data_IF_271040508852
#
_entry.id   IF_271040508852
#
_cell.length_a   1.000
_cell.length_b   1.000
_cell.length_c   1.000
_cell.angle_alpha   90.00
_cell.angle_beta   90.00
_cell.angle_gamma   90.00
#
_symmetry.space_group_name_H-M   'P 1'
#
loop_
_entity.id
_entity.type
_entity.pdbx_description
1 polymer ?
#
# COMPACT_ATOMS: atom_id res chain seq x y z
N UNK A 1 29.15 6.11 60.94
CA UNK A 1 28.73 5.67 59.75
C UNK A 1 29.79 6.19 58.72
N UNK A 2 30.75 5.45 58.14
CA UNK A 2 31.75 5.81 57.23
C UNK A 2 30.64 6.44 55.58
N UNK A 3 30.97 7.28 55.25
CA UNK A 3 30.87 7.71 54.21
C UNK A 3 31.19 7.50 53.53
N UNK A 4 30.94 6.63 52.25
CA UNK A 4 32.28 5.84 50.88
C UNK A 4 32.21 7.08 49.96
N UNK A 5 33.51 7.72 50.15
CA UNK A 5 33.47 8.74 48.78
C UNK A 5 33.64 8.32 47.83
N UNK A 6 32.92 8.04 46.19
CA UNK A 6 33.03 7.85 45.32
C UNK A 6 33.93 8.59 44.64
N UNK A 7 35.12 8.39 43.52
CA UNK A 7 35.70 9.44 43.27
C UNK A 7 35.37 9.73 42.18
N UNK A 8 35.79 11.07 41.44
CA UNK A 8 34.89 11.64 40.73
C UNK A 8 35.16 11.34 39.14
N UNK A 9 36.42 10.58 38.91
CA UNK A 9 36.78 9.80 38.02
C UNK A 9 35.99 8.51 37.51
N UNK A 10 35.37 8.13 38.81
CA UNK A 10 34.61 6.86 38.70
C UNK A 10 33.38 7.40 37.90
N UNK A 11 33.12 8.09 38.47
CA UNK A 11 31.74 9.04 37.96
C UNK A 11 31.40 9.55 36.95
N UNK A 12 32.64 9.92 36.28
CA UNK A 12 32.73 10.17 35.03
C UNK A 12 33.03 9.12 34.42
N UNK A 13 33.76 8.09 34.76
CA UNK A 13 33.77 6.87 33.50
C UNK A 13 32.42 6.41 33.42
N UNK A 14 31.71 6.19 34.30
CA UNK A 14 30.05 5.24 34.21
C UNK A 14 29.65 6.30 33.28
N UNK A 15 29.23 7.52 33.75
CA UNK A 15 28.47 8.48 32.94
C UNK A 15 28.83 8.56 31.05
N UNK A 16 30.37 8.26 31.09
CA UNK A 16 30.88 8.34 29.38
C UNK A 16 30.16 6.96 28.81
N UNK A 17 30.33 5.60 29.81
CA UNK A 17 29.57 3.94 29.58
C UNK A 17 28.55 4.41 29.35
N UNK A 18 27.69 4.26 29.97
CA UNK A 18 26.30 5.06 30.00
C UNK A 18 25.52 6.06 28.45
N UNK A 19 26.42 6.73 28.43
CA UNK A 19 26.12 7.37 27.25
C UNK A 19 26.63 6.86 25.62
N UNK A 20 27.43 6.09 25.90
CA UNK A 20 28.12 5.49 24.81
C UNK A 20 27.18 4.21 24.41
N UNK A 21 26.59 3.59 25.50
CA UNK A 21 25.56 2.48 25.05
C UNK A 21 24.33 3.28 24.96
N UNK A 22 23.66 4.40 25.36
CA UNK A 22 22.71 4.87 24.88
C UNK A 22 22.79 5.16 23.68
N UNK A 23 23.66 5.72 22.95
CA UNK A 23 24.60 6.15 21.48
C UNK A 23 24.02 4.63 21.11
N UNK A 24 24.43 3.55 20.84
CA UNK A 24 24.38 2.35 20.13
C UNK A 24 23.28 1.70 20.23
N UNK A 25 22.81 1.55 21.27
CA UNK A 25 21.08 1.85 21.26
C UNK A 25 19.73 2.03 19.88
N UNK A 26 20.23 3.43 20.25
CA UNK A 26 19.63 4.52 19.62
C UNK A 26 19.86 4.07 17.92
N UNK A 27 21.12 4.12 17.47
CA UNK A 27 21.91 3.32 16.26
C UNK A 27 21.19 2.61 15.76
N UNK A 28 21.24 1.15 17.03
CA UNK A 28 20.35 -0.45 16.21
C UNK A 28 19.05 -0.07 15.84
N UNK A 29 17.97 1.04 17.03
CA UNK A 29 16.42 0.50 16.91
C UNK A 29 16.77 1.56 15.05
N UNK A 30 18.29 2.56 15.20
CA UNK A 30 17.20 3.66 13.67
C UNK A 30 17.88 2.75 12.83
N UNK A 31 18.71 1.53 12.57
CA UNK A 31 18.95 0.52 11.56
C UNK A 31 17.72 -0.60 11.58
N UNK A 32 17.05 -0.80 12.86
CA UNK A 32 15.98 -1.80 12.95
C UNK A 32 14.53 -0.90 11.66
N UNK A 33 14.56 0.09 12.15
CA UNK A 33 13.70 0.51 11.37
C UNK A 33 13.42 0.76 10.64
N UNK A 34 14.98 1.37 9.68
CA UNK A 34 15.08 1.09 8.34
C UNK A 34 14.88 0.09 7.76
N UNK A 35 15.06 -1.08 8.50
CA UNK A 35 14.89 -2.58 7.85
C UNK A 35 13.58 -2.95 7.68
N UNK A 36 12.77 -2.64 8.59
CA UNK A 36 11.42 -2.72 8.74
C UNK A 36 10.79 -2.10 7.31
N UNK A 37 11.31 -0.79 7.20
CA UNK A 37 10.52 0.32 6.01
C UNK A 37 10.74 -0.13 4.92
N UNK A 38 12.58 -0.96 4.74
CA UNK A 38 13.31 -1.65 3.64
C UNK A 38 12.21 -3.13 2.90
N UNK A 39 11.74 -4.01 4.21
CA UNK A 39 11.46 -5.21 3.77
C UNK A 39 9.68 -5.03 3.76
N UNK A 40 9.13 -3.70 4.16
CA UNK A 40 7.91 -3.37 3.50
C UNK A 40 7.50 -2.77 2.21
N UNK A 41 8.31 -1.66 1.63
CA UNK A 41 8.90 -1.54 0.28
C UNK A 41 8.66 -3.24 -0.50
N UNK A 42 9.67 -3.82 -0.21
CA UNK A 42 9.60 -5.06 -1.28
C UNK A 42 8.82 -5.82 -0.51
N UNK A 43 8.20 -5.95 -0.09
CA UNK A 43 6.86 -6.78 0.58
C UNK A 43 5.90 -6.29 -0.66
N UNK A 44 5.53 -4.89 -1.04
CA UNK A 44 4.74 -4.58 -1.95
C UNK A 44 5.10 -4.69 -3.19
N UNK A 45 6.50 -4.63 -3.59
CA UNK A 45 6.46 -4.49 -4.29
C UNK A 45 6.60 -6.37 -5.17
N UNK A 46 6.44 -6.98 -4.48
CA UNK A 46 5.95 -8.46 -5.06
C UNK A 46 4.92 -8.07 -6.05
N UNK A 47 5.34 -8.91 -7.13
CA UNK A 47 4.68 -8.81 -8.43
C UNK A 47 3.38 -9.46 -8.55
N UNK A 48 2.62 -10.17 -7.68
CA UNK A 48 1.31 -11.17 -7.71
C UNK A 48 0.25 -11.44 -8.67
N UNK A 49 0.11 -10.03 -9.16
CA UNK A 49 -0.81 -10.27 -10.84
C UNK A 49 -0.19 -10.17 -11.85
N UNK A 50 1.67 -10.10 -12.26
CA UNK A 50 2.03 -10.36 -13.10
C UNK A 50 2.72 -11.87 -13.35
N UNK A 51 2.80 -12.83 -11.48
CA UNK A 51 3.09 -13.89 -11.89
C UNK A 51 2.47 -14.73 -12.11
N UNK A 52 0.93 -14.93 -11.57
CA UNK A 52 -0.52 -15.56 -12.06
C UNK A 52 -0.90 -15.05 -13.55
N UNK A 53 -0.94 -14.56 -13.73
CA UNK A 53 -1.18 -14.42 -15.56
C UNK A 53 -0.03 -14.90 -16.07
N UNK A 54 1.28 -14.40 -15.77
CA UNK A 54 2.43 -15.07 -16.68
C UNK A 54 2.66 -17.07 -16.14
N UNK A 55 2.47 -17.06 -15.03
CA UNK A 55 2.00 -18.79 -15.02
C UNK A 55 0.92 -19.23 -15.67
N UNK A 56 -0.50 -18.60 -15.90
CA UNK A 56 -1.87 -19.09 -16.24
C UNK A 56 -2.31 -19.45 -17.61
N UNK A 57 -1.33 -18.00 -18.30
CA UNK A 57 -1.68 -17.88 -19.68
C UNK A 57 -0.06 -17.93 -20.66
N UNK A 58 1.02 -17.29 -19.94
CA UNK A 58 2.10 -17.27 -20.75
C UNK A 58 2.09 -15.73 -20.81
N UNK A 59 1.53 -15.15 -21.16
CA UNK A 59 1.51 -13.72 -21.40
C UNK A 59 2.24 -12.62 -19.96
N UNK A 60 2.42 -11.57 -20.79
CA UNK A 60 3.26 -10.32 -19.79
C UNK A 60 1.83 -9.47 -19.34
N UNK A 61 1.05 -9.17 -18.39
CA UNK A 61 0.63 -8.69 -17.86
C UNK A 61 1.11 -7.16 -18.26
N UNK A 62 2.27 -6.87 -18.21
CA UNK A 62 2.36 -5.16 -18.77
C UNK A 62 2.00 -4.81 -19.88
N UNK A 63 2.02 -5.98 -21.04
CA UNK A 63 1.67 -5.73 -22.05
C UNK A 63 -0.21 -5.91 -22.49
N UNK A 64 -1.05 -5.99 -21.53
CA UNK A 64 -2.68 -6.74 -21.91
C UNK A 64 -3.24 -5.58 -21.08
N UNK A 65 -4.32 -5.03 -21.98
CA UNK A 65 -5.51 -3.71 -21.81
C UNK A 65 -4.49 -2.73 -21.10
N UNK A 66 -4.39 -2.60 -19.71
CA UNK A 66 -4.56 -1.21 -18.75
C UNK A 66 -2.82 -1.23 -18.81
N UNK A 67 -2.40 -2.34 -18.96
CA UNK A 67 -0.29 -2.81 -18.34
C UNK A 67 0.06 -3.08 -17.04
N UNK A 68 -1.18 -2.51 -16.11
CA UNK A 68 -1.00 -2.77 -14.60
C UNK A 68 -1.27 -4.12 -14.02
N UNK A 69 -0.57 -4.29 -13.39
CA UNK A 69 -0.48 -5.86 -12.28
C UNK A 69 -1.39 -5.56 -11.59
N UNK A 70 -2.61 -5.19 -11.25
CA UNK A 70 -3.52 -5.13 -10.23
C UNK A 70 -4.66 -5.78 -10.90
N UNK A 71 -5.43 -6.76 -9.80
CA UNK A 71 -6.69 -7.32 -9.89
C UNK A 71 -7.41 -7.27 -10.98
N UNK A 72 -7.63 -5.68 -11.02
CA UNK A 72 -8.24 -5.53 -12.74
C UNK A 72 -8.26 -5.75 -13.66
N UNK A 73 -6.76 -6.05 -14.17
CA UNK A 73 -6.42 -5.71 -15.09
C UNK A 73 -5.55 -7.66 -15.20
N UNK A 74 -5.60 -8.41 -14.03
CA UNK A 74 -5.45 -9.14 -14.32
C UNK A 74 -6.86 -10.12 -14.58
N UNK A 75 -7.62 -9.86 -13.77
CA UNK A 75 -8.93 -10.44 -14.36
C UNK A 75 -9.27 -10.33 -15.62
N UNK A 76 -8.97 -9.46 -16.45
CA UNK A 76 -9.57 -9.27 -17.95
C UNK A 76 -8.41 -10.14 -18.64
N UNK A 77 -7.11 -10.34 -18.47
CA UNK A 77 -6.05 -10.81 -18.83
C UNK A 77 -5.91 -12.28 -18.85
N UNK A 78 -6.60 -12.90 -17.67
CA UNK A 78 -6.25 -14.42 -16.86
C UNK A 78 -7.87 -15.10 -16.43
N UNK A 79 -8.90 -14.07 -16.29
CA UNK A 79 -10.08 -14.48 -15.84
C UNK A 79 -10.77 -14.20 -14.47
N UNK A 80 -12.10 -14.12 -13.80
CA UNK A 80 -12.52 -13.29 -12.66
C UNK A 80 -11.38 -14.22 -11.57
N UNK A 81 -11.48 -15.66 -11.59
CA UNK A 81 -10.58 -16.08 -10.42
C UNK A 81 -9.23 -15.56 -10.38
N UNK A 82 -8.55 -15.90 -11.26
CA UNK A 82 -6.91 -15.32 -11.33
C UNK A 82 -6.78 -13.43 -10.92
N UNK A 83 -8.44 -12.94 -11.12
CA UNK A 83 -8.08 -11.20 -10.55
C UNK A 83 -8.44 -11.25 -8.89
N UNK A 84 -9.35 -11.83 -8.85
CA UNK A 84 -9.86 -12.05 -7.30
C UNK A 84 -8.77 -12.59 -6.36
N UNK A 85 -8.36 -13.72 -6.95
CA UNK A 85 -6.76 -14.08 -6.00
C UNK A 85 -5.49 -12.93 -6.02
N UNK A 86 -5.56 -12.10 -7.01
CA UNK A 86 -4.50 -11.37 -7.05
C UNK A 86 -5.00 -9.88 -5.96
N UNK A 87 -6.26 -9.64 -6.08
CA UNK A 87 -6.60 -8.85 -5.43
C UNK A 87 -6.93 -8.70 -4.11
N UNK A 88 -7.09 -10.17 -2.84
CA UNK A 88 -6.80 -10.99 -2.51
C UNK A 88 -5.63 -10.80 -1.48
N UNK A 89 -4.70 -11.43 -2.59
CA UNK A 89 -2.91 -11.08 -2.15
C UNK A 89 -2.91 -9.46 -2.15
N UNK A 90 -2.85 -8.91 -2.58
CA UNK A 90 -2.75 -6.78 -2.78
C UNK A 90 -3.35 -6.90 -1.84
N UNK A 91 -4.13 -7.22 -1.02
CA UNK A 91 -4.91 -6.64 -0.18
C UNK A 91 -4.37 -7.29 1.66
N UNK A 92 -3.89 -8.64 1.56
CA UNK A 92 -3.23 -9.66 2.49
C UNK A 92 -1.60 -8.47 2.61
N UNK A 93 -0.54 -8.47 1.51
CA UNK A 93 0.35 -7.79 1.36
C UNK A 93 0.47 -6.48 2.25
N UNK A 94 -0.67 -5.49 2.02
CA UNK A 94 -0.70 -4.66 2.33
C UNK A 94 -0.95 -4.73 3.75
N UNK A 95 -1.75 -5.60 4.57
CA UNK A 95 -2.26 -5.82 6.20
C UNK A 95 -0.55 -6.47 6.88
N UNK A 96 -0.26 -7.26 6.11
CA UNK A 96 0.85 -7.48 6.57
C UNK A 96 1.92 -6.55 6.18
N UNK A 97 2.38 -5.76 5.77
CA UNK A 97 3.11 -4.65 6.29
C UNK A 97 2.99 -3.89 7.18
N UNK A 98 1.61 -3.70 7.04
CA UNK A 98 1.42 -2.73 8.85
C UNK A 98 1.88 -3.75 9.57
N UNK A 99 1.16 -4.84 9.66
CA UNK A 99 1.34 -5.88 10.92
C UNK A 99 2.64 -6.16 11.55
N UNK A 100 3.62 -6.09 10.49
CA UNK A 100 5.22 -6.08 10.62
C UNK A 100 5.68 -5.09 11.62
N UNK A 101 4.65 -3.85 10.93
CA UNK A 101 5.39 -2.64 11.52
C UNK A 101 4.89 -2.21 13.29
N UNK A 102 3.72 -3.30 13.29
CA UNK A 102 3.03 -3.06 14.80
C UNK A 102 3.74 -3.93 15.73
N UNK A 103 3.98 -5.18 15.33
CA UNK A 103 5.02 -6.54 15.94
C UNK A 103 6.18 -5.74 16.40
N UNK A 104 7.30 -4.97 15.34
CA UNK A 104 8.14 -4.69 15.70
C UNK A 104 8.33 -3.25 16.21
N UNK A 105 7.35 -2.45 16.16
CA UNK A 105 7.05 -0.94 16.73
C UNK A 105 5.51 -0.49 17.40
N UNK A 106 5.41 -1.39 18.14
CA UNK A 106 3.80 -1.26 18.52
C UNK A 106 3.77 0.64 18.59
N UNK A 107 4.73 0.89 19.72
CA UNK A 107 3.95 2.17 19.92
C UNK A 107 4.57 3.71 19.55
N UNK A 108 5.00 3.31 17.96
CA UNK A 108 5.96 3.87 17.42
C UNK A 108 4.81 4.23 15.67
N UNK A 109 3.42 4.60 16.22
CA UNK A 109 2.60 5.01 15.11
C UNK A 109 2.67 5.45 13.54
N UNK A 110 3.73 6.07 13.77
CA UNK A 110 4.30 6.66 12.25
C UNK A 110 5.09 5.55 11.97
N UNK A 111 5.92 4.29 11.85
CA UNK A 111 6.13 2.88 10.90
C UNK A 111 5.12 2.77 10.88
N UNK A 112 4.31 2.13 11.64
CA UNK A 112 2.70 1.61 10.84
C UNK A 112 2.17 2.34 9.94
N UNK A 113 2.42 3.99 9.73
CA UNK A 113 1.87 4.96 8.66
C UNK A 113 3.03 4.47 7.29
N UNK A 114 4.01 4.42 7.62
CA UNK A 114 5.28 4.46 6.79
C UNK A 114 5.14 3.31 6.53
N UNK A 115 5.11 2.10 6.56
CA UNK A 115 4.28 1.11 6.28
C UNK A 115 3.54 0.66 5.20
N UNK A 116 2.26 1.28 5.52
CA UNK A 116 1.15 1.21 4.90
C UNK A 116 1.18 2.11 3.30
N UNK A 117 2.37 3.13 3.53
CA UNK A 117 2.81 3.88 2.30
C UNK A 117 3.77 3.78 1.41
N UNK A 118 4.70 2.44 2.09
CA UNK A 118 5.53 1.75 1.61
C UNK A 118 5.47 0.45 0.87
N UNK A 119 4.60 -0.14 1.11
CA UNK A 119 3.87 -1.36 0.58
C UNK A 119 3.08 -1.19 -0.74
N UNK A 120 2.28 0.62 -0.81
CA UNK A 120 1.15 1.24 -1.95
C UNK A 120 2.32 1.17 -2.86
N UNK A 121 3.66 2.47 -2.03
CA UNK A 121 4.08 2.69 -2.99
C UNK A 121 5.23 1.00 -3.96
N UNK A 122 5.82 -0.03 -3.23
CA UNK A 122 6.21 -1.12 -3.71
C UNK A 122 5.16 -1.50 -4.56
N UNK A 123 4.08 -2.11 -4.27
CA UNK A 123 3.40 -2.26 -5.13
C UNK A 123 2.67 -1.25 -6.51
N UNK A 124 2.91 -0.31 -6.33
CA UNK A 124 3.08 1.15 -7.72
C UNK A 124 4.47 0.70 -8.18
N UNK A 125 5.77 1.12 -7.89
CA UNK A 125 6.75 1.45 -8.85
C UNK A 125 7.70 -0.09 -7.84
N UNK A 126 7.07 -1.03 -8.48
CA UNK A 126 8.21 -2.32 -7.86
C UNK A 126 9.64 -2.68 -8.77
N UNK A 127 10.62 -2.84 -7.83
CA UNK A 127 11.60 -3.45 -7.62
C UNK A 127 11.83 -4.24 -8.60
N UNK A 128 10.53 -5.38 -8.52
CA UNK A 128 10.80 -6.77 -9.49
C UNK A 128 10.64 -5.92 -10.60
N UNK A 129 9.85 -5.10 -11.10
CA UNK A 129 9.26 -4.80 -12.76
C UNK A 129 9.97 -3.95 -13.19
N UNK A 130 11.22 -3.79 -12.83
CA UNK A 130 12.12 -2.71 -13.64
C UNK A 130 12.45 -3.11 -15.10
N UNK A 131 11.97 -2.04 -15.68
CA UNK A 131 12.42 -2.32 -17.48
C UNK A 131 12.71 -1.20 -18.01
N UNK A 132 13.36 -1.44 -19.18
CA UNK A 132 14.25 0.19 -20.38
C UNK A 132 12.86 -0.18 -21.37
N UNK A 133 12.49 1.67 -21.12
CA UNK A 133 11.69 2.10 -22.12
C UNK A 133 12.26 3.62 -22.60
N UNK A 134 12.80 3.31 -24.00
CA UNK A 134 12.93 4.93 -24.91
C UNK A 134 14.58 5.14 -23.66
N UNK A 135 15.35 4.13 -23.53
CA UNK A 135 16.46 4.32 -22.91
C UNK A 135 16.78 4.40 -21.25
N UNK A 136 15.82 5.08 -21.09
CA UNK A 136 15.61 5.30 -19.42
C UNK A 136 14.88 4.03 -18.32
N UNK A 137 15.22 3.84 -17.68
CA UNK A 137 14.85 2.81 -16.74
C UNK A 137 13.14 3.27 -16.00
N UNK A 138 12.20 2.48 -16.07
CA UNK A 138 11.01 2.39 -15.69
C UNK A 138 10.24 1.28 -14.77
N UNK A 139 10.28 1.70 -13.39
CA UNK A 139 9.52 0.72 -12.34
C UNK A 139 7.99 0.76 -13.05
N UNK A 140 7.34 -0.44 -13.02
CA UNK A 140 5.76 -0.92 -13.31
C UNK A 140 5.32 -1.33 -11.95
N UNK A 141 3.83 -1.49 -11.79
CA UNK A 141 3.16 -2.25 -11.10
C UNK A 141 1.65 -2.04 -10.81
N UNK A 142 0.91 -1.87 -10.23
CA UNK A 142 -0.47 -1.20 -10.12
C UNK A 142 -0.67 0.02 -9.95
N UNK A 143 -2.05 0.20 -9.53
CA UNK A 143 -2.42 1.56 -8.86
C UNK A 143 -2.73 1.33 -7.36
N UNK A 144 -2.62 0.72 -6.67
CA UNK A 144 -2.23 0.70 -4.63
C UNK A 144 -3.74 0.40 -4.64
N UNK A 145 -5.04 0.50 -5.24
CA UNK A 145 -6.06 -0.16 -4.56
C UNK A 145 -6.39 -1.03 -3.46
N UNK A 146 -6.10 -1.98 -4.04
CA UNK A 146 -5.71 -3.62 -3.02
C UNK A 146 -4.77 -3.11 -2.34
N UNK A 147 -3.13 -2.82 -1.82
CA UNK A 147 -2.00 -2.40 -1.05
C UNK A 147 -2.73 -1.70 0.03
N UNK A 148 -3.74 -0.71 -0.53
CA UNK A 148 -4.15 0.58 0.52
C UNK A 148 -5.14 -0.22 0.64
N UNK A 149 -6.11 -0.80 0.89
CA UNK A 149 -7.39 -1.46 1.54
C UNK A 149 -6.82 -1.86 2.24
N UNK A 150 -5.61 -2.88 2.10
CA UNK A 150 -4.72 -4.21 2.86
C UNK A 150 -4.47 -3.24 3.78
N UNK A 151 -3.38 -2.04 3.93
CA UNK A 151 -3.33 -1.11 4.66
C UNK A 151 -3.95 -0.71 5.68
N UNK A 152 -5.19 -0.08 5.01
CA UNK A 152 -6.37 0.29 5.97
C UNK A 152 -6.83 -0.97 6.90
N UNK A 153 -7.01 -2.14 6.16
CA UNK A 153 -6.87 -3.33 7.41
C UNK A 153 -5.84 -3.68 8.25
N UNK A 154 -5.12 -3.41 8.08
CA UNK A 154 -4.18 -3.49 8.74
C UNK A 154 -3.93 -2.32 9.94
N UNK A 155 -4.08 -1.21 9.63
CA UNK A 155 -4.38 0.15 10.83
C UNK A 155 -5.50 0.11 12.00
N UNK A 156 -6.46 -0.49 11.14
CA UNK A 156 -7.61 -0.79 11.54
C UNK A 156 -8.55 -1.43 11.30
N UNK A 157 -8.77 -2.79 11.63
CA UNK A 157 -9.45 -3.89 10.90
C UNK A 157 -11.15 -3.22 10.64
N UNK A 158 -12.04 -2.97 11.27
CA UNK A 158 -13.06 -2.50 11.01
C UNK A 158 -13.64 -1.55 9.24
N UNK A 159 -11.94 -0.96 9.34
CA UNK A 159 -12.48 -0.15 7.99
C UNK A 159 -12.83 -1.18 7.02
N UNK A 160 -12.78 -2.19 6.23
CA UNK A 160 -12.62 -3.17 5.28
C UNK A 160 -13.90 -3.04 5.34
N UNK A 161 -15.19 -2.86 6.42
CA UNK A 161 -16.37 -3.28 6.39
C UNK A 161 -17.13 -2.12 5.85
N UNK A 162 -16.32 -0.77 5.43
CA UNK A 162 -17.46 0.03 4.64
C UNK A 162 -16.36 0.11 3.56
N UNK A 163 -15.01 0.37 3.30
CA UNK A 163 -13.93 0.07 2.10
C UNK A 163 -14.26 -0.97 1.13
N UNK A 164 -14.35 -2.38 1.34
CA UNK A 164 -14.85 -3.20 0.59
C UNK A 164 -16.37 -2.97 -0.22
N UNK A 165 -17.77 -3.10 0.68
CA UNK A 165 -18.42 -2.94 0.17
C UNK A 165 -18.64 -1.22 -1.33
N UNK A 166 -18.06 -0.54 -0.84
CA UNK A 166 -18.25 0.73 -1.61
C UNK A 166 -17.22 0.56 -3.01
N UNK A 167 -16.14 -0.06 -2.87
CA UNK A 167 -15.21 -0.36 -3.82
C UNK A 167 -16.02 -1.03 -4.49
N UNK A 168 -16.16 -2.41 -4.32
CA UNK A 168 -17.37 -3.28 -4.90
C UNK A 168 -18.43 -2.76 -6.01
N UNK A 169 -19.34 -1.57 -5.16
CA UNK A 169 -20.54 -0.87 -5.57
C UNK A 169 -19.55 0.06 -6.83
N UNK A 170 -19.13 1.07 -6.32
CA UNK A 170 -17.54 1.61 -7.52
C UNK A 170 -17.06 0.42 -9.08
N UNK A 171 -17.15 -0.52 -8.67
CA UNK A 171 -15.96 -1.82 -9.50
C UNK A 171 -17.46 -2.21 -10.16
N UNK A 172 -17.83 -2.34 -9.94
CA UNK A 172 -19.14 -3.65 -10.31
C UNK A 172 -20.33 -2.93 -10.82
N UNK A 173 -20.92 -2.15 -10.35
CA UNK A 173 -22.10 -0.83 -10.47
C UNK A 173 -21.61 0.33 -11.11
N UNK A 174 -20.78 1.45 -10.68
CA UNK A 174 -19.94 2.43 -11.18
C UNK A 174 -19.21 1.92 -12.68
N UNK A 175 -18.99 0.84 -12.25
CA UNK A 175 -18.12 0.12 -13.74
C UNK A 175 -16.72 0.88 -13.66
N UNK A 176 -16.02 1.80 -13.02
CA UNK A 176 -14.26 2.01 -13.39
C UNK A 176 -13.77 1.72 -11.86
N UNK A 177 -12.78 1.22 -12.23
CA UNK A 177 -11.87 0.53 -11.32
C UNK A 177 -11.09 1.36 -10.86
N UNK A 178 -11.06 2.76 -11.85
CA UNK A 178 -10.44 4.12 -10.81
C UNK A 178 -10.66 4.90 -9.73
N UNK A 179 -12.08 5.08 -10.29
CA UNK A 179 -13.29 5.66 -8.95
C UNK A 179 -13.14 4.59 -8.10
N UNK A 180 -13.25 2.88 -8.06
CA UNK A 180 -13.25 2.49 -6.83
C UNK A 180 -11.89 2.71 -6.61
N UNK A 181 -10.68 2.68 -6.78
CA UNK A 181 -9.26 3.16 -6.43
C UNK A 181 -9.52 4.44 -5.57
N UNK A 182 -9.93 5.20 -6.46
CA UNK A 182 -10.20 7.25 -5.62
C UNK A 182 -11.08 6.82 -4.53
N UNK A 183 -11.86 6.08 -4.49
CA UNK A 183 -12.94 5.88 -3.15
C UNK A 183 -12.73 5.12 -2.36
N UNK A 184 -11.64 4.66 -2.22
CA UNK A 184 -10.54 4.07 -0.87
C UNK A 184 -9.52 4.61 -0.37
N UNK A 185 -9.36 5.59 -1.13
CA UNK A 185 -8.49 6.69 -0.61
C UNK A 185 -9.13 8.09 0.26
N UNK A 186 -10.11 8.09 -0.43
CA UNK A 186 -11.15 9.19 0.01
C UNK A 186 -11.91 8.68 1.21
N UNK A 187 -12.30 7.41 1.33
CA UNK A 187 -12.74 6.79 2.64
C UNK A 187 -11.53 6.40 3.73
N UNK A 188 -10.35 6.36 3.23
CA UNK A 188 -9.25 6.51 4.43
C UNK A 188 -9.07 7.32 4.73
N UNK A 189 -8.79 8.60 4.35
CA UNK A 189 -8.79 10.34 4.95
C UNK A 189 -10.36 10.29 5.85
N UNK A 190 -11.40 10.14 5.32
CA UNK A 190 -12.29 10.32 6.32
C UNK A 190 -12.39 9.51 7.63
N UNK A 191 -12.44 8.36 7.48
CA UNK A 191 -12.29 7.57 8.48
C UNK A 191 -11.00 7.80 9.51
N UNK A 192 -9.60 7.57 8.92
CA UNK A 192 -8.85 8.23 10.30
C UNK A 192 -8.99 9.08 10.60
N UNK A 193 -9.43 10.40 9.55
CA UNK A 193 -9.24 11.83 10.20
C UNK A 193 -10.20 11.66 11.08
N UNK A 194 -11.41 11.63 10.86
CA UNK A 194 -12.51 11.06 12.20
C UNK A 194 -12.46 10.37 12.98
N UNK A 195 -11.65 9.17 12.88
CA UNK A 195 -10.46 8.61 14.19
C UNK A 195 -9.89 9.63 15.08
N UNK A 196 -8.65 10.00 14.38
CA UNK A 196 -8.05 11.38 15.27
C UNK A 196 -9.07 11.88 15.97
N UNK A 197 -9.90 12.89 14.77
CA UNK A 197 -10.72 13.89 15.66
C UNK A 197 -11.37 13.62 17.13
N UNK A 198 -11.88 12.53 17.16
CA UNK A 198 -12.23 11.65 18.16
C UNK A 198 -12.13 11.04 19.06
N UNK A 199 -10.54 11.08 18.98
CA UNK A 199 -9.35 10.43 19.92
C UNK A 199 -9.29 8.90 20.29
N UNK A 200 -10.04 8.33 19.27
CA UNK A 200 -9.59 6.83 19.44
C UNK A 200 -8.69 6.23 18.26
N UNK A 201 -8.00 7.15 17.44
CA UNK A 201 -6.96 6.63 16.94
C UNK A 201 -5.89 7.65 17.17
N UNK A 202 -4.96 7.66 16.03
CA UNK A 202 -3.73 8.56 16.20
C UNK A 202 -3.55 9.18 14.90
N UNK A 203 -3.03 10.33 14.82
CA UNK A 203 -2.72 11.51 14.03
C UNK A 203 -2.30 11.18 12.57
N UNK A 204 -1.37 10.04 12.93
CA UNK A 204 -0.92 9.49 11.61
C UNK A 204 -1.18 8.57 11.06
N UNK A 205 -2.47 8.22 11.26
CA UNK A 205 -2.96 7.12 10.82
C UNK A 205 -4.04 8.12 9.59
N UNK A 206 -4.08 9.24 10.08
CA UNK A 206 -4.81 10.42 9.06
C UNK A 206 -4.52 10.95 8.27
N UNK A 207 -2.78 11.12 8.55
CA UNK A 207 -1.56 11.42 7.80
C UNK A 207 -1.64 10.44 6.56
N UNK A 208 -1.82 8.96 7.11
CA UNK A 208 -1.48 8.05 6.55
C UNK A 208 -2.55 7.74 5.18
N UNK A 209 -4.06 8.19 5.70
CA UNK A 209 -5.35 8.41 4.81
C UNK A 209 -4.92 9.37 3.57
N UNK A 210 -4.56 11.00 4.35
CA UNK A 210 -4.08 11.67 3.08
C UNK A 210 -2.94 11.03 2.58
N UNK A 211 -1.71 10.79 2.36
CA UNK A 211 -0.68 10.60 1.90
C UNK A 211 -1.42 9.14 0.70
N UNK A 212 -1.89 8.65 1.18
CA UNK A 212 -2.32 7.08 0.63
C UNK A 212 -2.82 7.50 -0.52
N UNK A 213 -4.27 8.78 -0.36
CA UNK A 213 -5.35 9.38 -1.72
C UNK A 213 -3.97 10.39 -2.23
N UNK A 214 -3.21 10.85 -1.93
CA UNK A 214 -2.14 11.50 -3.11
C UNK A 214 -1.31 10.69 -3.76
N UNK A 215 -0.83 9.41 -3.18
CA UNK A 215 -0.17 8.25 -4.29
C UNK A 215 -1.09 7.57 -5.31
N UNK A 216 -2.22 7.00 -4.87
CA UNK A 216 -3.27 6.94 -5.60
C UNK A 216 -3.56 7.87 -6.76
N UNK A 217 -3.83 9.10 -6.71
CA UNK A 217 -4.61 9.82 -7.13
C UNK A 217 -3.13 10.14 -8.11
N UNK A 218 -1.82 9.88 -7.73
CA UNK A 218 -0.67 10.01 -8.80
C UNK A 218 -0.75 8.95 -9.59
N UNK A 219 -0.90 7.61 -9.21
CA UNK A 219 -0.95 6.58 -9.90
C UNK A 219 -1.71 6.95 -10.95
N UNK A 220 -3.22 7.23 -10.68
CA UNK A 220 -4.16 7.21 -11.34
C UNK A 220 -4.39 8.49 -12.50
N UNK A 221 -3.37 9.71 -12.48
CA UNK A 221 -3.60 10.39 -13.46
C UNK A 221 -3.51 10.03 -15.36
N UNK A 222 -2.81 9.12 -15.39
CA UNK A 222 -3.73 8.67 -16.84
C UNK A 222 -5.15 8.24 -16.63
N UNK A 223 -5.75 7.39 -15.88
CA UNK A 223 -7.19 7.09 -15.66
C UNK A 223 -8.11 8.31 -15.27
N UNK A 224 -7.28 8.96 -14.92
CA UNK A 224 -8.33 10.66 -14.68
C UNK A 224 -8.49 11.23 -15.98
N UNK A 225 -7.42 11.31 -16.68
CA UNK A 225 -7.29 12.12 -17.78
C UNK A 225 -8.45 11.03 -18.90
N UNK A 226 -8.00 10.14 -19.04
CA UNK A 226 -9.06 9.17 -20.03
C UNK A 226 -10.86 9.61 -19.44
N UNK A 227 -11.05 9.56 -17.58
CA UNK A 227 -12.41 10.08 -17.52
C UNK A 227 -12.96 11.52 -17.71
N UNK A 228 -12.25 12.16 -17.79
CA UNK A 228 -12.63 13.21 -17.85
C UNK A 228 -13.17 13.34 -19.65
N UNK A 229 -12.21 12.79 -20.33
CA UNK A 229 -12.38 12.38 -22.08
C UNK A 229 -13.81 11.46 -22.36
N UNK A 230 -14.38 10.81 -21.43
CA UNK A 230 -15.08 9.44 -22.04
C UNK A 230 -14.78 8.58 -22.08
N UNK A 231 -13.29 8.16 -22.29
CA UNK A 231 -12.78 7.07 -22.82
C UNK A 231 -12.37 6.18 -21.67
N UNK A 232 -12.40 6.17 -20.65
CA UNK A 232 -12.10 4.93 -19.56
C UNK A 232 -12.52 3.81 -19.64
N UNK A 233 -11.79 2.71 -19.24
CA UNK A 233 -12.30 1.79 -20.02
C UNK A 233 -13.28 0.93 -18.33
N UNK A 234 -14.47 1.08 -19.07
CA UNK A 234 -15.83 0.27 -18.30
C UNK A 234 -15.22 -1.52 -17.81
N UNK A 235 -15.88 -1.43 -16.34
CA UNK A 235 -15.60 -3.11 -16.01
C UNK A 235 -16.59 -3.70 -15.34
N UNK A 236 -16.99 -4.65 -15.06
CA UNK A 236 -18.05 -5.18 -13.89
C UNK A 236 -19.45 -5.01 -15.44
N UNK A 237 -20.58 -4.99 -14.86
CA UNK A 237 -21.64 -5.02 -15.02
C UNK A 237 -21.95 -4.03 -16.28
N UNK A 238 -22.01 -2.88 -16.45
CA UNK A 238 -21.70 -2.08 -17.45
C UNK A 238 -20.84 -2.51 -18.86
N UNK A 239 -19.56 -3.03 -17.97
CA UNK A 239 -18.86 -3.43 -19.42
C UNK A 239 -19.49 -4.70 -20.06
N UNK A 240 -20.07 -5.54 -19.56
CA UNK A 240 -21.22 -6.32 -20.30
C UNK A 240 -22.24 -6.02 -20.83
N UNK A 241 -23.28 -5.07 -20.53
CA UNK A 241 -23.66 -4.26 -20.94
C UNK A 241 -23.67 -3.88 -22.56
N UNK A 242 -22.49 -3.14 -22.17
CA UNK A 242 -22.41 -2.32 -23.83
C UNK A 242 -21.61 -3.52 -24.52
N UNK A 243 -21.70 -4.47 -24.07
CA UNK A 243 -20.92 -5.72 -25.27
C UNK A 243 -22.20 -6.02 -25.94
N UNK A 244 -23.46 -6.47 -24.87
CA UNK A 244 -24.69 -7.11 -25.35
C UNK A 244 -25.55 -5.97 -26.69
N UNK A 245 -25.21 -4.99 -26.60
CA UNK A 245 -25.72 -4.40 -27.47
C UNK A 245 -24.61 -3.61 -28.37
N UNK A 246 -23.54 -4.31 -28.88
CA UNK A 246 -22.66 -4.14 -30.11
C UNK A 246 -23.41 -5.02 -31.22
N UNK A 247 -23.78 -4.71 -32.40
CA UNK A 247 -23.88 -5.50 -33.52
C UNK A 247 -22.86 -6.38 -33.99
N UNK A 248 -23.04 -8.21 -34.06
CA UNK A 248 -22.34 -8.47 -34.67
C UNK A 248 -21.76 -8.56 -35.97
#
# INVERSE_FOLDING_TARGET
>A
MPTVFVKPSAVCGVLRSEQHYRREMDFMQVLARLAVLAATYLLGSLPLGFLIVKILTGKDVRREHSGRTGGTNVMRSAGFAAGFITAVGDVLKGAAAVWIAMILAPEVYWMHAAAGLLVILGHNYSIFLIERVDGKWRLRGGAGGGPSTGAALGLWPPSIAIIIPLGLIMLFGVGYASLATISVGLLEVVIFSLRAMLGIGPWEYAGFGLLALVILLWSLRPNISRLIRGEERLVGWRAKANQADEPS
#
